data_IF_262163495590
#
_entry.id   IF_262163495590
#
_cell.length_a   1.000
_cell.length_b   1.000
_cell.length_c   1.000
_cell.angle_alpha   90.00
_cell.angle_beta   90.00
_cell.angle_gamma   90.00
#
_symmetry.space_group_name_H-M   'P 1'
#
loop_
_entity.id
_entity.type
_entity.pdbx_description
1 polymer ?
#
# COMPACT_ATOMS: atom_id res chain seq x y z
N UNK A 1 -21.74 -9.47 -11.51
CA UNK A 1 -20.01 -9.18 -11.62
C UNK A 1 -19.85 -7.66 -10.37
N UNK A 2 -19.49 -7.75 -9.51
CA UNK A 2 -19.46 -6.80 -8.30
C UNK A 2 -18.90 -5.65 -8.64
N UNK A 3 -18.27 -5.00 -9.81
CA UNK A 3 -17.99 -3.76 -9.73
C UNK A 3 -18.62 -2.95 -10.47
N UNK A 4 -20.08 -3.58 -11.39
CA UNK A 4 -20.43 -2.38 -11.69
C UNK A 4 -22.39 -2.53 -10.56
N UNK A 5 -22.60 -1.59 -10.19
CA UNK A 5 -24.19 -1.37 -9.61
C UNK A 5 -25.03 -0.51 -10.23
N UNK A 6 -26.59 -1.74 -10.13
CA UNK A 6 -27.23 -1.62 -11.37
C UNK A 6 -27.83 0.05 -11.59
N UNK A 7 -27.27 0.81 -10.11
CA UNK A 7 -27.96 2.16 -10.52
C UNK A 7 -26.57 3.01 -10.96
N UNK A 8 -25.67 2.65 -11.71
CA UNK A 8 -24.51 3.29 -12.14
C UNK A 8 -24.80 3.67 -13.85
N UNK A 9 -25.95 4.56 -14.02
CA UNK A 9 -25.91 5.14 -15.76
C UNK A 9 -24.48 5.06 -16.43
N UNK A 10 -23.52 5.42 -15.87
CA UNK A 10 -22.14 5.55 -16.64
C UNK A 10 -21.60 4.57 -17.28
N UNK A 11 -20.64 4.26 -18.17
CA UNK A 11 -20.10 2.96 -18.66
C UNK A 11 -18.40 2.84 -17.70
N UNK A 12 -18.56 1.42 -17.30
CA UNK A 12 -17.80 1.19 -16.59
C UNK A 12 -16.70 0.22 -16.95
N UNK A 13 -15.47 0.46 -17.29
CA UNK A 13 -14.55 -0.35 -17.67
C UNK A 13 -13.26 -0.62 -16.82
N UNK A 14 -13.44 -1.94 -16.94
CA UNK A 14 -11.54 -2.35 -15.82
C UNK A 14 -10.78 -1.90 -17.24
N UNK A 15 -9.45 -1.77 -15.86
CA UNK A 15 -8.30 -1.83 -16.59
C UNK A 15 -7.35 -2.40 -15.28
N UNK A 16 -6.19 -3.04 -16.52
CA UNK A 16 -5.09 -3.39 -15.55
C UNK A 16 -3.93 -2.35 -16.08
N UNK A 17 -3.41 -2.42 -15.66
CA UNK A 17 -2.05 -1.24 -15.42
C UNK A 17 -0.69 -2.31 -14.77
N UNK A 18 0.28 -2.38 -15.52
CA UNK A 18 1.82 -3.18 -14.63
C UNK A 18 2.02 -2.35 -13.69
N UNK A 19 3.33 -2.58 -13.08
CA UNK A 19 3.82 -2.07 -11.86
C UNK A 19 4.67 -0.92 -12.56
N UNK A 20 5.48 -0.94 -13.62
CA UNK A 20 6.60 -0.67 -14.31
C UNK A 20 5.44 1.47 -14.89
N UNK A 21 4.16 0.71 -15.32
CA UNK A 21 3.73 1.84 -15.87
C UNK A 21 3.01 2.90 -14.37
N UNK A 22 2.76 2.29 -13.51
CA UNK A 22 2.99 3.01 -12.15
C UNK A 22 3.16 3.94 -11.84
N UNK A 23 4.44 3.34 -11.66
CA UNK A 23 5.86 4.16 -11.59
C UNK A 23 6.10 5.19 -12.51
N UNK A 24 5.57 5.28 -13.90
CA UNK A 24 5.54 6.43 -14.56
C UNK A 24 4.68 7.19 -13.88
N UNK A 25 3.26 7.14 -13.68
CA UNK A 25 2.11 7.47 -13.55
C UNK A 25 2.27 8.28 -12.02
N UNK A 26 2.80 7.98 -11.15
CA UNK A 26 3.15 8.62 -9.70
C UNK A 26 4.50 8.31 -9.27
N UNK A 27 5.24 9.12 -9.52
CA UNK A 27 6.89 9.20 -10.05
C UNK A 27 7.41 9.04 -8.25
N UNK A 28 6.90 9.94 -7.65
CA UNK A 28 7.11 10.11 -6.14
C UNK A 28 6.57 9.39 -4.95
N UNK A 29 5.28 8.26 -5.03
CA UNK A 29 5.01 7.29 -4.53
C UNK A 29 5.52 5.91 -5.14
N UNK A 30 6.66 5.87 -3.93
CA UNK A 30 7.55 4.24 -4.36
C UNK A 30 6.44 3.62 -3.33
N UNK A 31 5.52 3.66 -3.21
CA UNK A 31 4.99 2.55 -2.13
C UNK A 31 4.19 1.17 -3.12
N UNK A 32 4.78 0.63 -3.63
CA UNK A 32 4.37 -0.20 -4.65
C UNK A 32 4.29 -2.30 -4.20
N UNK A 33 5.59 -2.33 -3.10
CA UNK A 33 5.05 -3.62 -2.18
C UNK A 33 4.10 -4.24 -2.07
N UNK A 34 2.80 -3.75 -1.99
CA UNK A 34 1.41 -4.37 -2.35
C UNK A 34 0.91 -5.09 -3.25
N UNK A 35 1.83 -5.17 -4.44
CA UNK A 35 1.68 -4.86 -5.88
C UNK A 35 2.95 -6.05 -6.27
N UNK A 36 3.85 -5.53 -5.57
CA UNK A 36 5.63 -6.32 -6.10
C UNK A 36 5.87 -7.83 -5.50
N UNK A 37 4.99 -7.54 -4.08
CA UNK A 37 5.58 -8.33 -2.98
C UNK A 37 6.77 -8.09 -2.69
N UNK A 38 7.32 -7.16 -2.99
CA UNK A 38 8.87 -6.64 -2.34
C UNK A 38 8.24 -6.05 -1.03
N UNK A 39 8.70 -7.25 -0.06
CA UNK A 39 8.09 -6.64 1.66
C UNK A 39 8.97 -7.64 2.52
N UNK A 40 9.26 -7.20 3.26
CA UNK A 40 9.30 -6.29 4.01
C UNK A 40 9.76 -5.06 3.53
N UNK A 41 10.08 -3.92 3.35
CA UNK A 41 10.95 -2.53 3.13
C UNK A 41 11.65 -2.41 4.34
N UNK A 42 13.06 -1.74 3.64
CA UNK A 42 13.95 -1.43 4.94
C UNK A 42 13.29 -0.81 5.57
N UNK A 43 11.86 0.69 5.64
CA UNK A 43 11.24 1.29 6.65
C UNK A 43 10.73 0.63 7.01
N UNK A 44 9.74 -0.56 6.56
CA UNK A 44 9.00 -1.32 7.27
C UNK A 44 9.33 -2.26 8.15
N UNK A 45 10.66 -2.66 8.01
CA UNK A 45 11.35 -3.65 8.89
C UNK A 45 11.61 -2.60 10.39
N UNK A 46 12.04 -0.79 10.20
CA UNK A 46 12.32 0.13 11.56
C UNK A 46 11.22 0.01 12.02
N UNK A 47 10.00 0.19 11.37
CA UNK A 47 9.03 0.72 12.13
C UNK A 47 8.03 -0.66 12.66
N UNK A 48 8.25 -1.47 12.49
CA UNK A 48 8.01 -2.58 12.53
C UNK A 48 8.91 -3.26 14.55
N UNK A 49 10.08 -3.00 13.74
CA UNK A 49 11.03 -2.60 15.15
C UNK A 49 10.88 -1.97 16.25
N UNK A 50 10.53 -0.93 15.65
CA UNK A 50 10.31 0.33 17.31
C UNK A 50 8.68 -0.31 17.34
N UNK A 51 7.74 -0.47 16.79
CA UNK A 51 6.46 -1.25 17.83
C UNK A 51 6.81 -2.50 18.86
N UNK A 52 7.78 -2.83 18.07
CA UNK A 52 8.04 -3.98 19.15
C UNK A 52 8.87 -3.54 20.25
N UNK A 53 9.69 -2.31 20.57
CA UNK A 53 10.74 -1.95 21.80
C UNK A 53 9.56 -1.17 22.00
N UNK A 54 8.61 -0.05 21.38
CA UNK A 54 7.59 0.13 22.72
C UNK A 54 7.08 -0.39 23.34
N UNK A 55 6.20 -1.91 22.50
CA UNK A 55 4.96 -2.83 23.09
C UNK A 55 6.09 -3.39 24.37
N UNK A 56 7.22 -3.26 24.40
CA UNK A 56 8.54 -4.12 25.64
C UNK A 56 8.65 -2.91 26.77
N UNK A 57 8.74 -1.92 26.06
CA UNK A 57 8.66 -1.28 27.32
C UNK A 57 7.96 0.03 27.99
N UNK A 58 6.65 -0.71 27.48
CA UNK A 58 5.09 0.05 27.76
C UNK A 58 4.67 1.79 27.32
N UNK A 59 5.97 1.62 26.08
CA UNK A 59 5.63 3.16 26.07
C UNK A 59 3.99 3.29 24.70
N UNK A 60 3.43 4.10 24.67
CA UNK A 60 2.01 4.25 23.90
C UNK A 60 2.55 5.54 23.16
N UNK A 61 3.63 5.41 22.09
CA UNK A 61 4.07 6.44 20.85
C UNK A 61 3.81 5.53 19.77
N UNK A 62 3.79 6.21 19.08
CA UNK A 62 3.66 5.61 17.09
C UNK A 62 4.86 5.55 16.95
N UNK A 63 4.95 3.99 16.27
CA UNK A 63 6.30 3.90 15.09
C UNK A 63 6.36 4.37 14.31
N UNK A 64 6.13 5.22 13.52
CA UNK A 64 5.90 5.86 12.71
C UNK A 64 5.65 7.27 12.34
#
# INVERSE_FOLDING_TARGET
>A
MMIRDQNIKAEVKVVFQTVDNLHIACPEHTGDWYFTGNYPTPGGNKVANRAFINWVEGKNERSY
#
